data_IF_734308290322
#
_entry.id   IF_734308290322
#
_cell.length_a   1.000
_cell.length_b   1.000
_cell.length_c   1.000
_cell.angle_alpha   90.00
_cell.angle_beta   90.00
_cell.angle_gamma   90.00
#
_symmetry.space_group_name_H-M   'P 1'
#
loop_
_entity.id
_entity.type
_entity.pdbx_description
1 polymer ?
#
# COMPACT_ATOMS: atom_id res chain seq x y z
N UNK A 1 7.99 12.51 4.20
CA UNK A 1 7.64 12.99 2.79
C UNK A 1 6.20 11.94 2.72
N UNK A 2 5.93 11.04 3.42
CA UNK A 2 4.82 9.95 2.85
C UNK A 2 3.85 10.23 3.82
N UNK A 3 3.60 11.33 4.90
CA UNK A 3 2.49 12.25 5.29
C UNK A 3 2.36 13.45 4.36
N UNK A 4 2.54 13.58 3.41
CA UNK A 4 2.30 14.98 2.46
C UNK A 4 1.63 14.41 1.74
N UNK A 5 1.24 12.50 1.64
CA UNK A 5 0.22 11.81 0.74
C UNK A 5 -0.47 11.58 0.89
N UNK A 6 -1.72 12.56 1.10
CA UNK A 6 -3.55 12.57 1.90
C UNK A 6 -3.74 11.34 2.24
N UNK A 7 -3.40 10.52 1.03
CA UNK A 7 -4.32 9.03 0.70
C UNK A 7 -3.65 8.31 1.55
N UNK A 8 -2.41 8.40 1.87
CA UNK A 8 -1.83 6.95 2.99
C UNK A 8 -2.63 7.86 3.97
N UNK A 9 -2.30 8.78 4.94
CA UNK A 9 -2.97 9.44 5.69
C UNK A 9 -4.34 9.17 6.21
N UNK A 10 -4.75 8.99 4.90
CA UNK A 10 -6.63 8.80 5.02
C UNK A 10 -6.65 7.51 4.99
N UNK A 11 -6.26 6.55 4.28
CA UNK A 11 -6.22 5.04 4.49
C UNK A 11 -6.27 4.55 5.67
N UNK A 12 -4.78 5.25 6.10
CA UNK A 12 -4.59 4.30 7.93
C UNK A 12 -5.54 4.82 8.82
N UNK A 13 -5.76 6.50 8.61
CA UNK A 13 -6.98 6.63 10.05
C UNK A 13 -8.56 5.94 9.84
N UNK A 14 -8.70 5.99 8.58
CA UNK A 14 -10.27 5.01 8.46
C UNK A 14 -10.08 3.48 8.64
N UNK A 15 -9.01 2.81 7.65
CA UNK A 15 -8.86 1.59 8.61
C UNK A 15 -8.18 1.35 9.52
N UNK A 16 -7.83 2.22 10.57
CA UNK A 16 -7.52 2.43 12.01
C UNK A 16 -9.44 2.36 13.09
N UNK A 17 -9.86 3.16 12.23
CA UNK A 17 -11.52 3.04 13.12
C UNK A 17 -12.27 1.85 12.37
N UNK A 18 -12.06 1.80 11.19
CA UNK A 18 -12.75 0.34 10.94
C UNK A 18 -12.36 -1.12 11.92
N UNK A 19 -11.21 -1.53 12.19
CA UNK A 19 -10.62 -1.91 12.64
C UNK A 19 -10.90 -2.20 14.21
N UNK A 20 -10.66 -1.13 15.25
CA UNK A 20 -11.16 -0.47 16.18
C UNK A 20 -12.56 -0.74 16.60
N UNK A 21 -13.94 -0.92 15.29
CA UNK A 21 -14.93 -1.13 15.49
C UNK A 21 -15.53 -2.47 15.51
N UNK A 22 -14.63 -3.37 14.52
CA UNK A 22 -14.83 -4.47 13.91
C UNK A 22 -14.39 -5.81 14.63
N UNK A 23 -12.87 -5.42 15.23
CA UNK A 23 -11.92 -6.16 16.26
C UNK A 23 -11.29 -5.49 17.35
N UNK A 24 -12.08 -4.80 18.66
CA UNK A 24 -11.84 -4.39 19.26
C UNK A 24 -10.75 -4.65 20.27
N UNK A 25 -10.50 -6.35 20.10
CA UNK A 25 -9.35 -7.02 20.87
C UNK A 25 -8.02 -6.56 20.30
N UNK A 26 -7.74 -6.16 18.76
CA UNK A 26 -6.67 -6.06 18.47
C UNK A 26 -6.22 -4.58 18.45
N UNK A 27 -4.74 -4.34 18.51
CA UNK A 27 -4.35 -3.09 17.89
C UNK A 27 -4.69 -2.58 17.10
N UNK A 28 -5.66 -1.36 16.98
CA UNK A 28 -5.66 -0.78 15.35
C UNK A 28 -4.93 -0.15 15.04
N UNK A 29 -4.11 0.65 15.53
CA UNK A 29 -2.91 1.09 14.60
C UNK A 29 -1.96 0.38 14.12
N UNK A 30 -1.52 -0.81 15.13
CA UNK A 30 -0.41 -1.41 14.32
C UNK A 30 -1.18 -2.17 13.07
N UNK A 31 -2.32 -2.55 12.96
CA UNK A 31 -3.45 -3.46 12.13
C UNK A 31 -3.67 -2.78 10.84
N UNK A 32 -4.09 -1.61 10.77
CA UNK A 32 -4.16 -0.67 9.94
C UNK A 32 -2.79 -0.40 9.02
N UNK A 33 -1.63 0.32 9.99
CA UNK A 33 -0.24 0.06 9.33
C UNK A 33 0.68 -0.68 8.59
N UNK A 34 -0.16 -2.29 9.28
CA UNK A 34 0.09 -3.80 8.49
C UNK A 34 -0.42 -3.74 7.01
N UNK A 35 -1.80 -3.40 7.01
CA UNK A 35 -2.59 -3.85 5.83
C UNK A 35 -1.88 -2.47 4.83
N UNK A 36 -1.89 -1.35 5.52
CA UNK A 36 -1.23 0.07 4.07
C UNK A 36 0.12 -0.40 3.70
N UNK A 37 1.07 -0.69 4.75
CA UNK A 37 2.22 -1.05 4.08
C UNK A 37 2.40 -2.43 3.35
N UNK A 38 1.84 -3.12 3.63
CA UNK A 38 1.63 -4.47 2.95
C UNK A 38 1.29 -4.13 1.23
N UNK A 39 -0.06 -3.08 1.41
CA UNK A 39 -0.52 -2.90 -0.01
C UNK A 39 0.53 -2.24 -0.88
N UNK A 40 1.25 -1.21 -0.06
CA UNK A 40 2.16 -0.46 -0.65
C UNK A 40 3.33 -1.92 -1.09
N UNK A 41 3.98 -2.52 -0.78
CA UNK A 41 5.44 -3.23 -0.97
C UNK A 41 4.69 -4.04 -1.76
N UNK A 42 3.44 -4.78 -2.12
CA UNK A 42 2.72 -5.63 -3.70
C UNK A 42 3.10 -4.22 -4.92
N UNK A 43 2.58 -3.31 -4.83
CA UNK A 43 3.24 -2.38 -5.85
C UNK A 43 4.62 -2.20 -6.33
N UNK A 44 5.11 -1.65 -4.78
CA UNK A 44 6.70 -1.56 -5.11
C UNK A 44 7.38 -2.84 -5.92
N UNK A 45 6.84 -3.84 -5.09
CA UNK A 45 7.73 -4.91 -5.59
C UNK A 45 7.20 -5.64 -7.00
N UNK A 46 5.60 -5.46 -7.34
CA UNK A 46 5.88 -5.46 -9.04
C UNK A 46 6.26 -4.94 -9.71
N UNK A 47 6.44 -3.20 -9.65
CA UNK A 47 7.16 -2.54 -10.49
C UNK A 47 8.60 -2.62 -10.42
N UNK A 48 9.51 -3.01 -9.19
CA UNK A 48 11.18 -3.27 -9.23
C UNK A 48 11.16 -4.36 -9.37
N UNK A 49 10.64 -5.32 -9.63
CA UNK A 49 10.49 -6.88 -10.19
C UNK A 49 10.50 -6.70 -11.80
N UNK A 50 9.35 -6.10 -11.98
CA UNK A 50 9.17 -5.95 -13.66
C UNK A 50 10.40 -5.25 -13.92
N UNK A 51 11.03 -3.98 -13.73
CA UNK A 51 12.03 -3.49 -14.37
C UNK A 51 13.27 -3.91 -13.78
N UNK A 52 13.27 -5.00 -13.08
CA UNK A 52 14.56 -6.04 -12.99
C UNK A 52 14.60 -7.04 -13.93
N UNK A 53 13.45 -7.42 -14.11
CA UNK A 53 13.32 -8.70 -15.65
C UNK A 53 13.82 -8.34 -16.85
N UNK A 54 13.31 -6.28 -17.47
CA UNK A 54 13.11 -5.64 -18.14
C UNK A 54 15.29 -5.64 -18.21
N UNK A 55 15.93 -5.57 -17.74
CA UNK A 55 17.15 -5.86 -17.31
C UNK A 55 18.16 -6.56 -17.59
N UNK A 56 17.83 -7.69 -16.91
CA UNK A 56 18.71 -8.61 -16.54
C UNK A 56 18.13 -10.11 -17.26
N UNK A 57 16.77 -9.89 -17.51
CA UNK A 57 16.07 -11.33 -17.95
C UNK A 57 16.04 -11.99 -17.26
N UNK A 58 14.63 -13.33 -17.30
CA UNK A 58 14.83 -14.03 -16.31
C UNK A 58 15.23 -15.26 -15.83
N UNK A 59 15.56 -15.57 -17.96
CA UNK A 59 17.08 -16.38 -17.39
C UNK A 59 18.65 -16.69 -17.14
N UNK A 60 18.99 -15.32 -16.48
CA UNK A 60 19.83 -14.64 -15.93
C UNK A 60 19.70 -14.79 -14.49
N UNK A 61 18.07 -14.29 -14.35
CA UNK A 61 18.04 -14.36 -12.97
C UNK A 61 17.97 -16.00 -12.01
N UNK A 62 17.78 -16.83 -12.81
CA UNK A 62 17.60 -18.46 -12.86
C UNK A 62 18.82 -19.01 -12.80
N UNK A 63 19.44 -18.78 -13.65
CA UNK A 63 20.88 -19.39 -13.69
C UNK A 63 22.25 -19.08 -12.89
N UNK A 64 22.11 -17.66 -12.10
CA UNK A 64 22.43 -17.54 -10.77
C UNK A 64 21.84 -17.59 -9.60
N UNK A 65 20.69 -17.93 -9.16
CA UNK A 65 20.02 -18.10 -8.15
C UNK A 65 20.19 -19.70 -8.14
N UNK A 66 20.66 -19.84 -6.74
CA UNK A 66 21.83 -20.68 -6.15
C UNK A 66 21.17 -22.24 -5.78
N UNK A 67 19.10 -21.94 -5.81
CA UNK A 67 18.11 -23.15 -5.51
C UNK A 67 17.89 -23.76 -7.01
N UNK A 68 17.64 -24.97 -6.83
CA UNK A 68 16.62 -25.86 -7.85
C UNK A 68 15.64 -25.43 -8.47
N UNK A 69 15.32 -24.06 -8.54
CA UNK A 69 14.37 -23.52 -8.73
C UNK A 69 13.76 -23.77 -10.47
N UNK A 70 12.64 -24.30 -10.66
CA UNK A 70 12.01 -24.54 -11.93
C UNK A 70 12.80 -26.05 -12.34
N UNK A 71 12.96 -26.52 -11.57
CA UNK A 71 13.49 -27.91 -11.89
C UNK A 71 12.58 -28.89 -10.87
N UNK A 72 11.99 -29.86 -12.01
CA UNK A 72 10.70 -30.77 -11.53
C UNK A 72 10.96 -31.68 -9.89
N UNK A 73 12.33 -31.60 -9.70
CA UNK A 73 12.76 -32.39 -8.38
C UNK A 73 13.45 -31.73 -6.93
N UNK A 74 13.88 -30.34 -7.32
CA UNK A 74 14.54 -29.39 -6.80
C UNK A 74 13.83 -29.54 -5.84
N UNK A 75 14.67 -28.97 -4.44
CA UNK A 75 14.40 -29.15 -3.19
C UNK A 75 13.79 -27.51 -2.43
N UNK A 76 13.87 -26.52 -3.41
CA UNK A 76 13.32 -25.22 -3.00
C UNK A 76 12.41 -24.84 -3.86
N UNK A 77 11.52 -24.14 -2.79
CA UNK A 77 9.88 -23.66 -2.69
C UNK A 77 10.19 -22.54 -3.03
N UNK A 78 11.10 -21.47 -2.91
CA UNK A 78 11.09 -20.11 -2.51
C UNK A 78 11.48 -19.43 -3.89
N UNK A 79 10.36 -19.11 -4.78
CA UNK A 79 10.86 -18.33 -5.64
C UNK A 79 11.91 -17.05 -5.65
N UNK A 80 12.80 -16.69 -6.13
CA UNK A 80 13.29 -15.08 -6.68
C UNK A 80 12.88 -13.81 -6.06
N UNK A 81 11.18 -13.92 -6.62
CA UNK A 81 10.42 -12.83 -6.48
C UNK A 81 9.77 -12.86 -5.19
N UNK A 82 9.87 -13.99 -4.34
CA UNK A 82 9.25 -13.83 -2.79
C UNK A 82 10.71 -13.33 -1.98
N UNK A 83 12.16 -13.63 -2.63
CA UNK A 83 12.65 -13.01 -1.64
C UNK A 83 13.04 -11.53 -1.89
N UNK A 84 13.00 -11.35 -3.12
CA UNK A 84 12.72 -9.71 -3.48
C UNK A 84 11.66 -9.30 -3.06
N UNK A 85 10.58 -9.81 -3.01
CA UNK A 85 9.26 -8.95 -2.20
C UNK A 85 9.80 -8.77 -0.67
N UNK A 86 10.43 -9.73 -0.20
CA UNK A 86 10.68 -9.73 1.30
C UNK A 86 11.90 -8.55 1.69
N UNK A 87 12.26 -8.33 1.11
CA UNK A 87 13.34 -7.25 1.03
C UNK A 87 12.50 -5.40 0.65
N UNK A 88 11.74 -5.89 -0.53
CA UNK A 88 10.73 -4.47 -0.47
C UNK A 88 9.99 -4.13 0.81
N UNK A 89 9.60 -5.46 0.99
CA UNK A 89 7.97 -5.56 2.16
C UNK A 89 9.39 -4.71 3.42
N UNK A 90 10.58 -5.08 3.89
CA UNK A 90 11.41 -5.03 4.86
C UNK A 90 11.56 -3.39 4.91
N UNK A 91 11.81 -2.87 4.02
CA UNK A 91 11.92 -1.32 3.57
C UNK A 91 10.71 -0.63 3.85
N UNK A 92 9.76 -1.00 3.10
CA UNK A 92 8.17 -0.26 2.99
C UNK A 92 7.99 0.18 4.23
N UNK A 93 8.19 -0.90 5.11
CA UNK A 93 7.41 -1.33 6.44
C UNK A 93 8.59 -0.69 7.51
N UNK A 94 9.78 -0.48 7.69
CA UNK A 94 10.49 0.33 8.52
C UNK A 94 10.25 1.79 8.21
N UNK A 95 9.68 2.29 6.77
CA UNK A 95 9.61 3.78 6.19
C UNK A 95 8.20 4.05 6.65
N UNK A 96 7.33 3.09 6.49
CA UNK A 96 5.95 3.54 7.35
C UNK A 96 5.71 3.29 8.62
N UNK A 97 6.40 2.91 9.53
CA UNK A 97 6.27 2.53 10.95
C UNK A 97 6.91 3.65 11.78
N UNK A 98 8.11 4.20 10.56
CA UNK A 98 8.71 5.40 11.22
C UNK A 98 8.70 6.36 11.32
N UNK A 99 6.81 6.76 10.10
CA UNK A 99 6.20 7.59 9.75
C UNK A 99 5.01 7.67 10.42
N UNK A 100 4.18 6.62 10.39
CA UNK A 100 2.92 6.87 11.09
C UNK A 100 2.51 6.76 12.20
N UNK A 101 3.79 5.87 12.78
CA UNK A 101 3.84 5.71 14.43
C UNK A 101 4.51 6.45 15.65
N UNK A 102 4.61 7.66 14.93
CA UNK A 102 5.08 8.80 15.32
C UNK A 102 3.96 9.85 15.95
N UNK A 103 3.88 9.60 17.71
CA UNK A 103 2.82 10.32 17.97
C UNK A 103 2.45 12.04 17.73
N UNK A 104 3.24 12.68 17.28
CA UNK A 104 3.25 14.06 16.13
C UNK A 104 2.20 13.74 15.26
N UNK A 105 2.71 12.92 14.33
CA UNK A 105 1.57 12.53 12.93
C UNK A 105 0.56 11.50 13.37
N UNK A 106 0.67 10.82 14.54
CA UNK A 106 -0.66 10.79 14.85
C UNK A 106 -2.24 12.08 15.34
N UNK A 107 -1.10 12.86 16.08
CA UNK A 107 -2.26 13.87 16.23
C UNK A 107 -2.26 14.62 15.21
N UNK A 108 -1.60 14.70 14.30
CA UNK A 108 -1.75 15.74 13.34
C UNK A 108 -3.08 14.97 12.55
N UNK A 109 -2.89 13.57 12.19
CA UNK A 109 -4.01 13.03 11.13
C UNK A 109 -5.59 12.92 12.37
N UNK A 110 -5.18 13.08 13.59
CA UNK A 110 -6.28 12.70 14.28
C UNK A 110 -7.16 14.28 14.48
N UNK A 111 -6.59 15.44 14.35
CA UNK A 111 -6.78 16.82 13.90
C UNK A 111 -7.17 17.04 12.85
N UNK A 112 -6.64 16.79 11.71
CA UNK A 112 -7.12 16.80 10.11
C UNK A 112 -8.72 15.95 10.06
N UNK A 113 -8.51 14.70 10.13
CA UNK A 113 -9.83 14.15 10.32
C UNK A 113 -11.24 13.46 11.51
N UNK A 114 -10.11 13.39 12.56
CA UNK A 114 -11.36 13.47 13.83
C UNK A 114 -12.21 13.85 13.44
N UNK A 115 -12.91 14.56 13.02
CA UNK A 115 -14.40 15.13 13.08
C UNK A 115 -15.21 14.03 11.96
N UNK A 116 -14.65 13.55 11.29
CA UNK A 116 -15.43 12.75 10.80
C UNK A 116 -15.38 11.18 11.25
N UNK A 117 -16.65 10.28 10.82
CA UNK A 117 -16.73 8.93 11.43
C UNK A 117 -16.45 7.92 10.42
N UNK A 118 -16.08 6.35 10.63
CA UNK A 118 -16.09 5.58 9.99
C UNK A 118 -17.31 5.25 9.43
N UNK A 119 -18.48 5.60 10.20
CA UNK A 119 -19.91 5.05 10.29
C UNK A 119 -20.48 5.76 9.06
N UNK A 120 -19.97 6.83 8.19
CA UNK A 120 -20.35 7.22 7.06
C UNK A 120 -19.62 6.82 5.82
N UNK A 121 -20.68 6.04 5.37
CA UNK A 121 -20.26 5.21 4.54
C UNK A 121 -19.82 4.80 3.32
N UNK A 122 -19.04 6.59 2.70
CA UNK A 122 -18.42 7.05 1.85
C UNK A 122 -16.81 6.75 2.00
N UNK A 123 -16.34 6.35 3.79
CA UNK A 123 -14.96 6.17 3.89
C UNK A 123 -14.69 5.17 4.09
N UNK A 124 -16.03 3.94 4.41
CA UNK A 124 -16.21 2.63 4.59
C UNK A 124 -15.70 2.12 3.30
N UNK A 125 -16.51 2.45 2.10
CA UNK A 125 -16.42 1.81 0.62
C UNK A 125 -15.04 2.64 0.44
N UNK A 126 -14.41 3.88 0.21
CA UNK A 126 -13.30 4.26 0.03
C UNK A 126 -12.41 3.56 0.30
N UNK A 127 -12.16 2.84 1.79
CA UNK A 127 -10.61 2.20 1.95
C UNK A 127 -11.12 0.71 1.24
N UNK A 128 -12.21 0.19 1.12
CA UNK A 128 -12.46 -1.06 0.10
C UNK A 128 -11.92 -0.79 -1.06
N UNK A 129 -12.39 -0.03 -1.94
CA UNK A 129 -12.08 0.50 -3.52
C UNK A 129 -10.39 0.88 -3.34
N UNK A 130 -9.79 1.52 -2.45
CA UNK A 130 -7.78 1.25 -2.13
C UNK A 130 -6.98 0.19 -2.76
N UNK A 131 -8.19 -0.79 -1.37
CA UNK A 131 -7.70 -1.87 -1.21
C UNK A 131 -7.62 -2.39 -2.65
N UNK A 132 -8.92 -2.84 -3.57
CA UNK A 132 -8.66 -3.14 -4.90
C UNK A 132 -8.19 -2.55 -5.87
N UNK A 133 -8.21 -0.95 -5.49
CA UNK A 133 -7.41 -0.22 -6.70
C UNK A 133 -5.55 -1.07 -6.76
N UNK A 134 -5.59 -0.87 -5.39
CA UNK A 134 -3.92 -1.51 -5.39
C UNK A 134 -3.36 -3.12 -5.49
N UNK A 135 -4.49 -3.94 -5.90
CA UNK A 135 -4.54 -4.80 -6.12
C UNK A 135 -4.43 -4.78 -8.04
N UNK A 136 -5.23 -4.29 -8.46
CA UNK A 136 -5.54 -4.18 -9.44
C UNK A 136 -4.34 -3.55 -10.27
N UNK A 137 -3.49 -2.50 -9.51
CA UNK A 137 -2.23 -2.11 -10.02
C UNK A 137 -1.53 -2.64 -10.08
N UNK A 138 -0.71 -3.67 -8.88
CA UNK A 138 -0.24 -4.60 -8.52
C UNK A 138 -0.38 -5.42 -9.74
N UNK A 139 -1.49 -5.94 -10.22
CA UNK A 139 -1.86 -6.95 -11.30
C UNK A 139 -1.35 -6.24 -12.83
N UNK A 140 -2.39 -5.10 -13.20
CA UNK A 140 -1.68 -4.55 -14.30
C UNK A 140 -0.77 -4.30 -14.66
N UNK A 141 0.50 -4.06 -13.91
CA UNK A 141 1.91 -3.96 -13.55
C UNK A 141 2.47 -5.29 -14.00
N UNK A 142 2.12 -6.56 -13.59
CA UNK A 142 2.56 -8.01 -13.49
C UNK A 142 2.05 -8.31 -15.31
N UNK A 143 1.05 -8.15 -15.44
CA UNK A 143 0.71 -8.23 -17.11
C UNK A 143 0.84 -7.39 -18.27
N UNK A 144 1.60 -6.33 -17.75
CA UNK A 144 1.49 -5.07 -18.65
C UNK A 144 0.18 -4.51 -19.31
N UNK A 145 -0.64 -4.65 -18.33
CA UNK A 145 -2.30 -3.87 -18.95
C UNK A 145 -1.99 -2.49 -18.76
N UNK A 146 -1.78 -1.43 -19.65
CA UNK A 146 -0.61 0.15 -19.06
C UNK A 146 -2.03 1.33 -19.28
N UNK A 147 -2.81 0.65 -19.79
CA UNK A 147 -4.23 1.26 -19.90
C UNK A 147 -5.11 1.20 -19.00
N UNK A 148 -5.34 -0.01 -18.36
CA UNK A 148 -6.22 -0.02 -16.80
C UNK A 148 -4.66 0.78 -15.77
N UNK A 149 -3.97 0.48 -15.49
CA UNK A 149 -3.11 1.34 -14.78
C UNK A 149 -3.17 2.36 -14.83
N UNK A 150 -3.22 3.20 -15.89
CA UNK A 150 -3.19 5.01 -16.01
C UNK A 150 -4.49 5.19 -14.96
N UNK A 151 -5.71 4.40 -15.61
CA UNK A 151 -7.33 4.81 -14.92
C UNK A 151 -6.75 4.12 -13.79
N UNK A 152 -6.41 3.20 -12.73
CA UNK A 152 -6.17 3.62 -11.37
C UNK A 152 -5.52 4.63 -10.86
N UNK A 153 -3.85 4.82 -11.47
CA UNK A 153 -3.15 5.95 -10.82
C UNK A 153 -4.44 7.64 -10.91
N UNK A 154 -5.26 7.65 -12.27
CA UNK A 154 -5.78 8.72 -12.20
C UNK A 154 -7.19 8.68 -11.09
N UNK A 155 -7.51 7.44 -10.67
CA UNK A 155 -8.54 7.07 -9.66
C UNK A 155 -7.92 7.69 -8.42
N UNK A 156 -6.69 7.01 -7.76
CA UNK A 156 -5.75 7.97 -6.89
C UNK A 156 -5.48 9.26 -6.97
N UNK A 157 -5.09 9.69 -7.63
CA UNK A 157 -5.01 11.47 -8.21
C UNK A 157 -6.53 12.26 -7.83
N UNK A 158 -7.46 11.28 -8.48
CA UNK A 158 -8.97 12.20 -7.76
C UNK A 158 -9.37 12.15 -6.69
N UNK A 159 -8.64 11.24 -5.69
CA UNK A 159 -8.84 10.65 -4.85
C UNK A 159 -8.20 11.29 -3.38
N UNK A 160 -7.14 11.56 -4.11
CA UNK A 160 -6.13 12.88 -2.96
C UNK A 160 -6.41 14.51 -3.53
N UNK A 161 -7.21 14.17 -4.57
CA UNK A 161 -7.43 16.13 -4.82
C UNK A 161 -8.60 16.11 -3.70
N UNK A 162 -9.68 15.12 -4.05
CA UNK A 162 -10.89 15.15 -3.22
C UNK A 162 -10.97 15.46 -1.57
N UNK A 163 -9.98 13.82 -0.75
CA UNK A 163 -9.58 14.16 -0.02
C UNK A 163 -9.25 15.14 0.58
N UNK A 164 -7.93 16.04 0.01
CA UNK A 164 -7.46 17.60 0.04
C UNK A 164 -8.47 18.78 0.28
N UNK A 165 -9.54 18.83 -0.83
CA UNK A 165 -10.61 19.48 -0.57
C UNK A 165 -11.30 19.47 0.25
N UNK A 166 -11.69 17.90 0.54
CA UNK A 166 -13.24 17.52 1.78
C UNK A 166 -12.44 18.70 2.99
N UNK A 167 -11.11 17.66 3.49
CA UNK A 167 -10.72 18.14 4.94
C UNK A 167 -9.57 19.23 4.78
N UNK A 168 -9.51 20.35 3.97
CA UNK A 168 -8.66 21.25 4.03
C UNK A 168 -9.82 22.70 4.68
N UNK A 169 -9.44 22.77 6.18
CA UNK A 169 -10.37 23.52 6.74
C UNK A 169 -10.48 24.67 5.69
N UNK A 170 -11.98 24.96 5.32
CA UNK A 170 -12.31 26.24 4.94
C UNK A 170 -11.43 27.66 5.95
N UNK A 171 -10.39 27.79 5.67
CA UNK A 171 -9.95 29.37 6.67
C UNK A 171 -11.11 30.22 6.61
N UNK A 172 -11.59 30.91 7.33
CA UNK A 172 -12.59 31.39 7.63
C UNK A 172 -13.65 30.84 8.18
N UNK A 173 -13.93 30.98 9.25
CA UNK A 173 -14.77 31.98 10.07
C UNK A 173 -14.63 32.55 11.00
#
# INVERSE_FOLDING_TARGET
MLMRVKLFSYYFHFSRLKIERDFPADNPYKKALCAEYWLVSYILAALLYGLLLYIVDYGTIARFWPYDFGREHGKNFIAPAAIFFLVVWYLTRRAFIVTFLNERNIAEIEEYYGPDSIENKEHSYLINIDTLLCFAITTCIVFHVWTVLVLCVLAFISQEIWIRRRFSRSDSK
#
